data_IF_203174958113
#
_entry.id   IF_203174958113
#
_cell.length_a   1.000
_cell.length_b   1.000
_cell.length_c   1.000
_cell.angle_alpha   90.00
_cell.angle_beta   90.00
_cell.angle_gamma   90.00
#
_symmetry.space_group_name_H-M   'P 1'
#
loop_
_entity.id
_entity.type
_entity.pdbx_description
1 polymer ?
#
# COMPACT_ATOMS: atom_id res chain seq x y z
N UNK A 1 4.69 10.17 6.43
CA UNK A 1 5.51 9.15 5.97
C UNK A 1 5.42 8.59 4.41
N UNK A 2 5.73 9.55 3.19
CA UNK A 2 5.17 8.85 2.24
C UNK A 2 6.18 8.00 1.20
N UNK A 3 6.13 6.78 1.96
CA UNK A 3 6.58 5.59 1.13
C UNK A 3 6.19 4.40 1.49
N UNK A 4 6.21 3.11 0.86
CA UNK A 4 5.72 1.98 0.46
C UNK A 4 7.09 1.11 0.88
N UNK A 5 6.92 0.23 1.82
CA UNK A 5 7.98 -0.75 1.75
C UNK A 5 8.31 -2.02 0.75
N UNK A 6 9.51 -2.25 0.43
CA UNK A 6 9.57 -3.05 -1.05
C UNK A 6 9.09 -4.16 -0.77
N UNK A 7 8.93 -4.79 0.60
CA UNK A 7 8.40 -6.40 -0.13
C UNK A 7 6.76 -6.36 0.24
N UNK A 8 6.51 -5.06 0.35
CA UNK A 8 4.85 -5.02 -0.27
C UNK A 8 4.53 -4.89 -2.06
N UNK A 9 5.39 -4.40 -2.82
CA UNK A 9 5.41 -4.37 -4.44
C UNK A 9 5.71 -5.65 -4.23
N UNK A 10 6.63 -6.26 -4.10
CA UNK A 10 6.88 -7.54 -4.12
C UNK A 10 5.89 -9.03 -4.08
N UNK A 11 4.62 -8.32 -3.03
CA UNK A 11 3.72 -8.93 -2.58
C UNK A 11 2.79 -8.57 -3.77
N UNK A 12 2.24 -7.33 -4.14
CA UNK A 12 1.63 -6.91 -5.72
C UNK A 12 1.67 -7.78 -6.67
N UNK A 13 3.34 -8.21 -6.76
CA UNK A 13 3.53 -8.86 -8.55
C UNK A 13 3.18 -10.22 -8.09
N UNK A 14 3.47 -11.10 -7.22
CA UNK A 14 3.08 -12.55 -6.42
C UNK A 14 1.55 -12.67 -6.65
N UNK A 15 0.95 -11.77 -6.09
CA UNK A 15 -0.71 -11.87 -6.20
C UNK A 15 -1.27 -11.17 -7.37
N UNK A 16 -0.71 -10.47 -7.93
CA UNK A 16 -1.03 -9.59 -9.61
C UNK A 16 -2.00 -8.89 -9.44
N UNK A 17 -1.50 -7.99 -8.42
CA UNK A 17 -2.38 -6.68 -8.42
C UNK A 17 -3.24 -5.80 -9.63
N UNK A 18 -4.04 -5.31 -9.26
CA UNK A 18 -4.74 -4.68 -10.88
C UNK A 18 -4.16 -3.17 -10.49
N UNK A 19 -4.56 -2.71 -11.73
CA UNK A 19 -4.22 -1.51 -12.06
C UNK A 19 -4.86 -0.04 -11.08
N UNK A 20 -5.64 -0.72 -10.75
CA UNK A 20 -6.47 0.18 -9.68
C UNK A 20 -6.22 0.04 -8.37
N UNK A 21 -5.95 -1.36 -8.06
CA UNK A 21 -5.09 -1.57 -6.60
C UNK A 21 -3.89 -1.16 -6.71
N UNK A 22 -2.89 -1.16 -7.43
CA UNK A 22 -1.67 -0.25 -7.46
C UNK A 22 -1.93 1.04 -6.97
N UNK A 23 -2.92 2.03 -7.91
CA UNK A 23 -2.89 3.56 -8.04
C UNK A 23 -3.62 3.49 -6.66
N UNK A 24 -3.99 2.82 -5.88
CA UNK A 24 -4.80 2.88 -4.94
C UNK A 24 -3.61 2.77 -3.68
N UNK A 25 -2.95 1.90 -3.47
CA UNK A 25 -1.92 1.91 -2.50
C UNK A 25 -1.24 3.03 -2.74
N UNK A 26 -0.49 3.19 -3.55
CA UNK A 26 -0.06 4.75 -3.71
C UNK A 26 -0.39 5.80 -3.17
N UNK A 27 -1.76 6.14 -3.60
CA UNK A 27 -2.39 7.14 -3.24
C UNK A 27 -2.37 6.79 -1.66
N UNK A 28 -3.15 5.94 -0.97
CA UNK A 28 -3.01 6.15 0.21
C UNK A 28 -1.69 6.25 0.96
N UNK A 29 -0.67 5.57 0.46
CA UNK A 29 0.75 5.80 0.95
C UNK A 29 1.55 6.37 1.01
N UNK A 30 1.25 8.37 -0.07
CA UNK A 30 1.08 9.20 -0.11
C UNK A 30 0.57 10.45 1.46
N UNK A 31 -0.08 9.73 2.09
CA UNK A 31 -1.19 10.25 2.94
C UNK A 31 -0.53 9.47 4.28
N UNK A 32 -0.17 8.59 4.40
CA UNK A 32 0.23 8.37 5.79
C UNK A 32 0.72 8.59 7.07
N UNK A 33 0.66 8.21 8.20
CA UNK A 33 1.26 8.00 9.12
C UNK A 33 2.65 7.31 9.15
N UNK A 34 3.13 7.61 10.28
CA UNK A 34 4.48 6.46 10.95
C UNK A 34 3.77 4.87 10.70
N UNK A 35 2.91 4.91 10.75
CA UNK A 35 2.58 3.12 11.16
C UNK A 35 1.96 2.45 10.06
N UNK A 36 1.80 3.43 9.06
CA UNK A 36 0.91 3.18 7.55
C UNK A 36 -0.24 3.25 7.46
N UNK A 37 -0.82 4.34 8.32
CA UNK A 37 -2.48 4.40 8.70
C UNK A 37 -2.94 5.75 8.07
N UNK A 38 -3.60 5.79 7.25
CA UNK A 38 -4.19 7.40 7.04
C UNK A 38 -5.87 7.43 7.31
N UNK A 39 -6.25 8.62 8.14
CA UNK A 39 -7.47 8.53 8.64
C UNK A 39 -7.77 9.52 7.79
N UNK A 40 -9.19 8.87 7.32
CA UNK A 40 -10.18 9.50 6.54
C UNK A 40 -10.19 9.31 4.88
N UNK A 41 -10.05 8.41 4.17
CA UNK A 41 -9.80 8.53 2.93
C UNK A 41 -11.28 8.41 2.61
N UNK A 42 -11.35 9.21 1.73
CA UNK A 42 -12.81 9.50 0.68
C UNK A 42 -12.84 9.36 -0.38
N UNK A 43 -13.89 8.59 -0.78
CA UNK A 43 -13.99 8.19 -2.16
C UNK A 43 -13.76 9.03 -3.08
N UNK A 44 -14.13 9.79 -3.27
CA UNK A 44 -14.34 11.15 -4.37
C UNK A 44 -12.97 11.21 -3.97
N UNK A 45 -12.29 11.90 -3.14
CA UNK A 45 -10.95 12.39 -3.31
C UNK A 45 -9.46 11.55 -3.98
N UNK A 46 -10.21 9.88 -3.73
CA UNK A 46 -9.29 9.12 -4.15
C UNK A 46 -9.92 8.48 -5.50
N UNK A 47 -11.34 8.83 -6.18
CA UNK A 47 -11.16 8.79 -7.48
C UNK A 47 -10.69 9.85 -8.48
N UNK A 48 -10.80 10.98 -7.70
CA UNK A 48 -10.96 12.46 -8.33
C UNK A 48 -8.64 12.26 -8.49
N UNK A 49 -8.16 11.74 -7.74
CA UNK A 49 -6.62 11.43 -7.79
C UNK A 49 -6.48 10.53 -9.27
N UNK A 50 -6.84 9.31 -8.81
CA UNK A 50 -6.28 7.85 -9.48
C UNK A 50 -7.34 7.76 -11.17
N UNK A 51 -8.10 8.72 -11.06
CA UNK A 51 -9.04 8.60 -12.54
C UNK A 51 -10.38 7.20 -12.34
N UNK A 52 -10.36 6.50 -11.15
CA UNK A 52 -11.38 5.17 -11.01
C UNK A 52 -12.47 5.86 -11.01
N UNK A 53 -13.40 4.77 -11.19
CA UNK A 53 -14.94 4.84 -10.65
C UNK A 53 -15.15 4.62 -9.19
N UNK A 54 -16.49 5.28 -8.92
CA UNK A 54 -16.71 4.95 -7.46
C UNK A 54 -17.16 3.31 -7.19
N UNK A 55 -17.61 2.99 -8.43
CA UNK A 55 -17.72 1.59 -8.23
C UNK A 55 -16.37 0.72 -7.88
N UNK A 56 -15.27 1.54 -9.14
CA UNK A 56 -14.36 0.77 -8.72
C UNK A 56 -13.22 1.04 -7.57
N UNK A 57 -13.27 2.03 -6.51
CA UNK A 57 -13.42 2.22 -5.63
C UNK A 57 -13.55 1.30 -4.79
N UNK A 58 -14.80 1.01 -4.50
CA UNK A 58 -15.17 -0.20 -3.51
C UNK A 58 -14.43 -1.12 -3.75
N UNK A 59 -14.90 -1.90 -5.07
CA UNK A 59 -14.12 -3.10 -5.94
C UNK A 59 -13.18 -3.14 -5.39
N UNK A 60 -11.93 -2.08 -5.42
CA UNK A 60 -10.60 -2.47 -5.13
C UNK A 60 -10.17 -2.11 -3.83
N UNK A 61 -11.27 -1.18 -2.61
CA UNK A 61 -10.65 -1.45 -1.30
C UNK A 61 -11.28 -2.95 -1.01
N UNK A 62 -12.30 -3.61 -0.96
CA UNK A 62 -12.67 -4.95 -1.46
C UNK A 62 -11.68 -5.83 -1.44
N UNK A 63 -11.31 -6.21 -2.66
CA UNK A 63 -10.32 -7.19 -3.11
C UNK A 63 -8.95 -6.37 -2.21
N UNK A 64 -8.45 -5.25 -2.29
CA UNK A 64 -7.33 -5.24 -1.68
C UNK A 64 -7.36 -5.97 0.55
N UNK A 65 -8.37 -5.69 0.59
CA UNK A 65 -8.70 -6.18 2.07
C UNK A 65 -8.64 -7.59 2.33
N UNK A 66 -9.48 -8.45 0.86
CA UNK A 66 -9.23 -9.99 1.12
C UNK A 66 -8.03 -10.10 0.62
N UNK A 67 -7.27 -9.50 -0.30
CA UNK A 67 -5.36 -9.97 -0.34
C UNK A 67 -4.77 -9.63 0.66
N UNK A 68 -5.39 -9.05 2.16
CA UNK A 68 -4.99 -8.47 3.02
C UNK A 68 -3.41 -7.39 2.76
N UNK A 69 -3.60 -6.55 2.10
CA UNK A 69 -2.65 -5.25 1.82
C UNK A 69 -3.64 -4.26 2.70
N UNK A 70 -4.56 -4.07 2.71
CA UNK A 70 -5.05 -3.33 3.78
C UNK A 70 -6.33 -3.45 4.91
N UNK A 71 -5.82 -3.12 6.26
CA UNK A 71 -7.09 -2.86 6.92
C UNK A 71 -8.33 -1.79 6.87
N UNK A 72 -9.27 -2.21 6.63
CA UNK A 72 -10.28 -0.99 6.99
C UNK A 72 -11.35 -0.65 7.97
N UNK A 73 -10.95 0.88 8.38
CA UNK A 73 -11.78 0.66 9.58
C UNK A 73 -12.69 2.05 9.56
N UNK A 74 -14.17 1.76 9.37
CA UNK A 74 -14.93 2.40 9.27
C UNK A 74 -16.02 3.69 10.34
N UNK A 75 -14.84 4.48 10.93
CA UNK A 75 -15.27 5.35 11.95
C UNK A 75 -15.69 6.64 11.90
N UNK A 76 -16.97 6.90 10.51
CA UNK A 76 -17.58 7.79 10.07
C UNK A 76 -18.35 7.28 9.15
N UNK A 77 -19.76 7.76 9.01
CA UNK A 77 -20.60 7.36 8.07
C UNK A 77 -19.83 8.17 6.45
N UNK A 78 -19.04 8.94 5.79
CA UNK A 78 -18.28 9.21 5.23
C UNK A 78 -16.84 8.97 4.04
N UNK A 79 -16.34 8.59 5.63
CA UNK A 79 -14.97 7.91 5.16
C UNK A 79 -14.66 6.77 6.35
N UNK A 80 -13.33 6.03 5.40
CA UNK A 80 -12.86 5.34 6.24
C UNK A 80 -11.47 5.35 6.68
N UNK A 81 -11.13 4.68 7.80
CA UNK A 81 -9.34 4.77 8.55
C UNK A 81 -9.18 3.71 7.51
N UNK A 82 -7.55 3.99 7.03
CA UNK A 82 -6.97 2.74 5.65
C UNK A 82 -5.84 2.76 6.61
N UNK A 83 -6.02 1.11 6.61
CA UNK A 83 -3.70 0.78 7.04
C UNK A 83 -3.38 0.14 6.17
N UNK A 84 -2.29 0.11 5.64
CA UNK A 84 -1.49 -0.58 4.79
C UNK A 84 -1.01 -1.90 5.62
N UNK A 85 -1.33 -2.69 5.53
CA UNK A 85 -0.91 -3.89 5.97
C UNK A 85 0.89 -4.16 5.32
N UNK A 86 1.74 -4.40 7.08
CA UNK A 86 3.35 -4.88 7.14
C UNK A 86 4.13 -2.87 6.14
N UNK A 87 3.22 -1.86 6.21
CA UNK A 87 4.23 -0.80 5.77
C UNK A 87 4.24 -0.27 6.83
N UNK A 88 4.45 -0.28 8.21
CA UNK A 88 5.01 0.20 9.39
C UNK A 88 5.98 0.92 9.19
N UNK A 89 6.52 1.75 9.74
CA UNK A 89 8.40 2.13 9.55
C UNK A 89 8.88 2.49 11.05
N UNK A 90 9.85 0.96 11.61
CA UNK A 90 10.53 1.31 12.42
C UNK A 90 11.86 1.67 12.53
N UNK A 91 11.85 2.80 11.85
CA UNK A 91 13.10 4.06 11.96
C UNK A 91 13.90 2.65 10.87
N UNK A 92 15.39 4.09 10.76
CA UNK A 92 16.19 3.16 9.80
C UNK A 92 17.46 1.98 10.15
N UNK A 93 16.97 1.53 11.66
CA UNK A 93 18.01 0.72 12.26
C UNK A 93 17.35 -0.63 12.44
N UNK A 94 16.48 -0.55 11.57
CA UNK A 94 16.17 -2.24 11.43
C UNK A 94 15.39 -2.40 9.64
N UNK A 95 15.97 -1.45 8.98
CA UNK A 95 15.43 -1.22 7.44
C UNK A 95 16.07 -1.92 6.83
N UNK A 96 16.52 -3.57 6.59
CA UNK A 96 17.23 -4.03 5.35
C UNK A 96 15.93 -4.75 4.18
N UNK A 97 14.82 -4.38 4.63
CA UNK A 97 14.08 -4.43 3.46
C UNK A 97 13.14 -3.08 2.28
N UNK A 98 13.73 -2.08 3.03
CA UNK A 98 14.13 -0.44 1.81
C UNK A 98 12.58 -0.25 1.97
N UNK A 99 12.26 0.94 0.92
CA UNK A 99 11.35 1.61 0.81
C UNK A 99 11.04 2.51 -0.65
N UNK A 100 10.20 2.29 -1.27
CA UNK A 100 9.96 3.46 -2.24
C UNK A 100 9.25 4.47 -1.54
N UNK A 101 9.47 5.39 -2.42
CA UNK A 101 9.11 6.92 -2.15
C UNK A 101 8.11 7.52 -2.90
N UNK A 102 7.03 7.38 -1.98
CA UNK A 102 5.53 7.77 -3.40
C UNK A 102 5.35 9.22 -3.38
N UNK A 103 6.90 10.12 -2.74
CA UNK A 103 6.51 11.33 -2.64
C UNK A 103 7.40 11.49 -4.70
N UNK A 104 7.63 10.93 -5.13
CA UNK A 104 8.47 10.84 -6.48
C UNK A 104 7.38 11.60 -7.85
N UNK A 105 7.62 12.67 -8.20
CA UNK A 105 7.36 12.95 -9.29
C UNK A 105 6.29 12.37 -10.43
N UNK A 106 6.90 10.76 -10.68
CA UNK A 106 6.29 9.84 -11.49
C UNK A 106 4.65 9.30 -10.96
N UNK A 107 4.47 9.74 -10.04
CA UNK A 107 3.41 8.86 -9.02
C UNK A 107 2.17 9.85 -9.30
N UNK A 108 2.68 11.28 -9.61
CA UNK A 108 1.12 12.49 -9.86
C UNK A 108 1.11 12.14 -11.24
N UNK A 109 1.43 11.52 -11.90
CA UNK A 109 1.86 12.18 -13.66
C UNK A 109 0.26 11.04 -14.66
N UNK A 110 -0.55 11.95 -14.89
CA UNK A 110 -1.39 11.18 -15.50
C UNK A 110 -0.97 10.14 -16.47
N UNK A 111 0.41 9.82 -17.06
CA UNK A 111 0.69 9.06 -17.73
C UNK A 111 1.04 7.68 -17.12
N UNK A 112 1.27 8.04 -15.79
CA UNK A 112 1.83 6.44 -14.69
C UNK A 112 0.62 6.14 -14.16
N UNK A 113 -0.77 6.79 -14.21
CA UNK A 113 -2.28 6.13 -13.97
C UNK A 113 -2.73 5.38 -14.78
N UNK A 114 -2.16 5.85 -16.29
CA UNK A 114 -2.75 5.36 -17.33
C UNK A 114 -1.72 4.00 -18.02
N UNK A 115 -0.44 3.79 -17.09
CA UNK A 115 -0.23 2.24 -17.44
C UNK A 115 -0.92 1.16 -17.40
N UNK A 116 -0.61 0.09 -17.99
CA UNK A 116 -1.15 -1.32 -16.99
C UNK A 116 -0.50 -1.67 -16.09
N UNK A 117 -0.92 -2.52 -15.41
CA UNK A 117 -0.67 -2.99 -13.77
C UNK A 117 0.57 -3.75 -13.75
N UNK A 118 1.03 -4.39 -14.94
CA UNK A 118 2.77 -5.09 -15.16
C UNK A 118 3.12 -4.15 -15.46
N UNK A 119 3.23 -2.76 -16.37
CA UNK A 119 3.74 -1.72 -16.52
C UNK A 119 4.25 -0.79 -15.17
N UNK A 120 2.95 -0.12 -14.47
CA UNK A 120 3.61 0.07 -12.84
C UNK A 120 4.13 -0.40 -11.86
N UNK A 121 3.88 -1.90 -11.65
CA UNK A 121 4.76 -3.03 -10.90
C UNK A 121 6.06 -3.15 -11.54
N UNK A 122 6.59 -2.84 -13.03
CA UNK A 122 8.05 -2.83 -13.39
C UNK A 122 8.82 -1.68 -13.34
N UNK A 123 7.99 -0.76 -13.19
CA UNK A 123 8.40 0.73 -12.79
C UNK A 123 8.60 1.07 -11.74
N UNK A 124 7.76 0.18 -10.28
CA UNK A 124 8.20 0.54 -8.99
C UNK A 124 9.63 -0.39 -8.74
N UNK A 125 9.93 -1.55 -9.61
CA UNK A 125 10.99 -2.56 -8.94
C UNK A 125 12.08 -1.95 -9.89
N UNK A 126 11.79 -1.21 -10.78
CA UNK A 126 13.12 -0.28 -11.81
C UNK A 126 13.46 0.85 -10.64
N UNK A 127 12.78 1.85 -9.92
CA UNK A 127 13.07 2.68 -8.88
C UNK A 127 13.70 2.15 -8.00
N UNK A 128 13.20 0.72 -7.42
CA UNK A 128 13.67 0.54 -5.71
C UNK A 128 14.98 -0.04 -6.17
N UNK A 129 15.77 -0.59 -7.35
CA UNK A 129 16.97 -1.47 -7.99
C UNK A 129 17.66 0.51 -7.77
N UNK A 130 17.23 1.51 -9.05
CA UNK A 130 18.28 2.60 -9.18
C UNK A 130 18.87 3.33 -8.16
N UNK A 131 17.43 3.37 -7.03
CA UNK A 131 17.38 4.50 -5.84
C UNK A 131 18.43 3.36 -5.06
N UNK A 132 18.88 2.47 -4.96
CA UNK A 132 18.85 1.29 -3.79
C UNK A 132 20.71 1.28 -3.89
N UNK A 133 20.81 1.49 -5.41
CA UNK A 133 22.56 1.30 -6.41
C UNK A 133 22.44 2.61 -6.78
N UNK A 134 23.20 1.69 -8.06
CA UNK A 134 24.29 2.85 -8.93
C UNK A 134 23.37 3.83 -9.48
N UNK A 135 22.12 4.51 -9.20
CA UNK A 135 21.05 5.35 -9.65
C UNK A 135 20.64 4.19 -11.53
N UNK A 136 20.81 3.59 -11.81
CA UNK A 136 20.51 3.17 -12.73
C UNK A 136 20.32 1.15 -12.49
N UNK A 137 19.63 0.65 -13.64
CA UNK A 137 19.17 -0.85 -13.74
C UNK A 137 20.01 -1.45 -14.68
N UNK A 138 20.48 -2.49 -14.75
CA UNK A 138 21.59 -3.30 -15.49
C UNK A 138 21.33 -4.65 -15.75
N UNK A 139 20.90 -5.24 -16.52
CA UNK A 139 20.55 -6.60 -16.98
C UNK A 139 20.85 -6.82 -18.26
N UNK A 140 21.51 -8.45 -18.83
CA UNK A 140 21.48 -8.81 -20.00
C UNK A 140 20.37 -9.14 -20.60
N UNK A 141 20.03 -8.78 -21.69
CA UNK A 141 18.67 -8.50 -22.41
C UNK A 141 17.60 -10.16 -22.47
N UNK A 142 18.91 -11.47 -22.59
CA UNK A 142 18.58 -12.72 -22.32
C UNK A 142 18.18 -13.27 -21.11
N UNK A 143 18.94 -12.44 -19.86
CA UNK A 143 18.88 -12.92 -18.53
C UNK A 143 17.08 -11.93 -17.87
N UNK A 144 16.94 -10.67 -18.54
CA UNK A 144 15.65 -10.35 -18.75
C UNK A 144 14.80 -11.40 -18.83
N UNK A 145 14.25 -11.45 -20.27
CA UNK A 145 13.54 -12.48 -20.75
C UNK A 145 13.66 -14.15 -20.71
N UNK A 146 14.60 -14.20 -19.25
CA UNK A 146 14.96 -15.66 -19.10
C UNK A 146 13.65 -16.46 -18.54
N UNK A 147 13.43 -17.59 -19.01
CA UNK A 147 12.19 -18.56 -18.68
C UNK A 147 11.86 -19.09 -17.46
N UNK A 148 13.06 -19.38 -16.92
CA UNK A 148 13.07 -19.66 -15.26
C UNK A 148 13.37 -19.03 -13.89
N UNK A 149 14.11 -17.81 -14.66
CA UNK A 149 14.80 -16.35 -13.59
C UNK A 149 14.40 -15.13 -13.58
N UNK A 150 13.79 -14.88 -15.09
CA UNK A 150 13.70 -13.56 -16.02
C UNK A 150 12.36 -13.22 -15.66
N UNK A 151 12.64 -11.78 -15.50
CA UNK A 151 11.17 -10.85 -15.53
C UNK A 151 10.10 -11.30 -16.33
N UNK A 152 10.12 -11.58 -17.23
CA UNK A 152 8.70 -12.60 -17.57
C UNK A 152 8.42 -13.18 -16.47
N UNK A 153 9.16 -14.45 -16.30
CA UNK A 153 9.25 -15.26 -15.28
C UNK A 153 7.75 -14.66 -14.25
N UNK A 154 8.98 -13.95 -13.64
CA UNK A 154 8.68 -13.22 -12.09
C UNK A 154 6.76 -12.59 -12.10
N UNK A 155 7.12 -12.31 -13.22
CA UNK A 155 5.66 -10.88 -13.85
C UNK A 155 4.01 -12.19 -14.42
N UNK A 156 4.95 -13.35 -14.89
CA UNK A 156 3.53 -14.54 -15.47
C UNK A 156 3.79 -13.97 -16.76
N UNK A 157 4.41 -13.51 -17.44
CA UNK A 157 3.96 -12.76 -18.98
C UNK A 157 5.02 -13.32 -20.06
N UNK A 158 4.18 -13.36 -20.82
CA UNK A 158 5.51 -14.01 -22.20
C UNK A 158 6.39 -12.66 -22.73
N UNK A 159 7.69 -12.74 -23.24
CA UNK A 159 8.54 -11.64 -23.71
C UNK A 159 8.10 -10.81 -24.50
N UNK A 160 6.67 -11.11 -25.24
CA UNK A 160 6.12 -9.95 -26.30
C UNK A 160 5.15 -8.36 -25.22
N UNK A 161 5.14 -8.93 -23.77
CA UNK A 161 4.13 -8.50 -23.15
C UNK A 161 4.69 -7.68 -22.13
N UNK A 162 6.05 -8.38 -21.54
CA UNK A 162 7.08 -7.59 -20.70
C UNK A 162 7.95 -6.64 -21.83
N UNK A 163 8.25 -6.82 -23.07
CA UNK A 163 8.67 -5.88 -23.68
C UNK A 163 7.38 -4.82 -23.99
N UNK A 164 6.43 -4.72 -24.38
CA UNK A 164 5.63 -3.55 -24.20
C UNK A 164 5.65 -2.85 -22.90
N UNK A 165 5.57 -3.57 -22.01
CA UNK A 165 6.09 -2.97 -20.46
C UNK A 165 6.76 -1.62 -20.73
N UNK A 166 8.08 -2.45 -20.96
CA UNK A 166 9.38 -1.71 -20.93
C UNK A 166 8.77 -0.05 -22.05
N UNK A 167 8.82 -0.66 -22.75
CA UNK A 167 8.27 0.76 -23.85
C UNK A 167 7.12 1.65 -23.54
N UNK A 168 6.28 1.38 -22.73
CA UNK A 168 4.89 2.21 -21.91
C UNK A 168 6.16 3.01 -21.02
N UNK A 169 7.18 2.68 -20.07
CA UNK A 169 7.97 3.08 -19.49
C UNK A 169 9.10 4.17 -20.12
N UNK A 170 9.01 4.52 -21.51
CA UNK A 170 9.77 5.24 -21.78
C UNK A 170 9.60 6.99 -21.37
N UNK A 171 8.79 7.14 -21.06
CA UNK A 171 8.17 8.93 -20.67
C UNK A 171 9.16 8.69 -18.92
N UNK A 172 9.03 7.92 -18.27
CA UNK A 172 9.47 7.91 -16.97
C UNK A 172 11.32 7.71 -17.39
N UNK A 173 11.08 6.76 -17.91
CA UNK A 173 12.83 6.07 -18.14
C UNK A 173 13.61 6.29 -19.38
N UNK A 174 15.16 6.54 -19.67
CA UNK A 174 16.29 6.35 -20.14
C UNK A 174 16.19 4.49 -20.21
N UNK A 175 15.52 4.04 -21.62
CA UNK A 175 16.27 2.58 -21.83
C UNK A 175 17.14 2.65 -22.97
N UNK A 176 18.32 2.10 -22.76
CA UNK A 176 19.31 2.00 -23.65
C UNK A 176 19.92 0.57 -23.86
N UNK A 177 20.03 -0.31 -24.60
CA UNK A 177 20.49 -1.83 -24.91
C UNK A 177 21.91 -0.96 -25.95
N UNK A 178 23.16 -1.72 -25.12
CA UNK A 178 24.34 -1.80 -24.98
C UNK A 178 25.12 -2.94 -24.52
N UNK A 179 25.95 -3.60 -25.79
CA UNK A 179 26.51 -4.93 -25.37
C UNK A 179 25.83 -6.04 -24.96
N UNK A 180 24.39 -6.07 -25.49
CA UNK A 180 23.78 -7.10 -25.26
C UNK A 180 22.99 -6.70 -23.73
N UNK A 181 22.80 -6.05 -23.11
CA UNK A 181 22.35 -5.56 -21.98
C UNK A 181 21.74 -4.63 -21.84
N UNK A 182 20.56 -4.08 -21.30
CA UNK A 182 19.57 -2.81 -20.91
C UNK A 182 20.46 -1.97 -20.09
N UNK A 183 20.38 -1.16 -20.16
CA UNK A 183 20.85 0.25 -19.08
C UNK A 183 19.66 1.09 -18.95
N UNK A 184 19.13 0.96 -17.93
CA UNK A 184 17.30 1.71 -17.29
C UNK A 184 17.95 2.58 -16.55
N UNK A 185 17.67 3.99 -16.92
CA UNK A 185 18.00 5.04 -15.72
C UNK A 185 16.51 5.90 -15.81
N UNK A 186 16.37 5.91 -14.77
CA UNK A 186 15.15 6.94 -14.26
C UNK A 186 14.96 8.33 -14.94
N UNK A 187 14.52 9.15 -15.16
CA UNK A 187 14.74 10.64 -15.86
C UNK A 187 14.17 11.68 -14.87
N UNK A 188 15.31 12.99 -15.18
CA UNK A 188 15.25 13.76 -14.25
C UNK A 188 13.24 14.28 -13.83
N UNK A 189 12.01 13.98 -14.90
CA UNK A 189 10.79 14.38 -13.94
C UNK A 189 10.25 12.84 -13.31
N UNK A 190 11.06 12.17 -13.14
CA UNK A 190 10.91 10.61 -11.73
C UNK A 190 10.99 11.39 -10.78
N UNK A 191 12.25 11.76 -10.42
CA UNK A 191 12.82 12.79 -9.52
C UNK A 191 12.01 13.35 -8.57
N UNK A 192 11.61 13.65 -7.38
CA UNK A 192 10.84 14.57 -6.81
C UNK A 192 11.44 15.85 -6.87
N UNK A 193 10.71 16.66 -6.63
CA UNK A 193 11.08 18.19 -6.22
C UNK A 193 11.27 18.22 -5.29
N UNK A 194 12.65 18.95 -4.83
CA UNK A 194 13.10 18.98 -3.66
C UNK A 194 12.35 19.84 -2.58
N UNK A 195 11.81 20.38 -2.63
CA UNK A 195 10.73 20.81 -1.60
C UNK A 195 10.40 20.67 -0.20
N UNK A 196 11.38 20.94 1.08
CA UNK A 196 11.33 20.34 1.98
C UNK A 196 10.44 20.77 2.79
N UNK A 197 9.62 20.01 3.58
CA UNK A 197 8.58 20.15 4.37
C UNK A 197 7.19 19.81 3.68
N UNK A 198 6.84 19.42 2.25
CA UNK A 198 5.83 19.25 1.45
C UNK A 198 5.31 18.13 1.94
N UNK A 199 5.83 16.94 2.09
CA UNK A 199 5.35 15.77 3.10
C UNK A 199 4.47 16.18 4.22
N UNK A 200 4.81 16.30 4.92
CA UNK A 200 4.29 17.00 6.22
C UNK A 200 3.19 18.17 6.55
N UNK A 201 3.22 18.87 5.39
CA UNK A 201 2.44 19.97 4.70
C UNK A 201 1.54 19.37 4.07
N UNK A 202 1.19 18.54 3.23
CA UNK A 202 0.60 17.76 2.61
C UNK A 202 -0.74 16.75 3.42
N UNK A 203 -0.13 16.37 4.50
CA UNK A 203 -0.43 15.47 5.88
C UNK A 203 -1.30 16.36 6.83
N UNK A 204 -0.83 17.15 6.98
CA UNK A 204 -1.97 18.32 7.67
C UNK A 204 -2.86 18.69 6.70
N UNK A 205 -2.98 19.47 5.62
CA UNK A 205 -3.79 19.43 4.91
C UNK A 205 -4.56 18.57 4.69
N UNK A 206 -4.76 17.54 4.58
CA UNK A 206 -5.34 16.34 5.06
C UNK A 206 -6.29 16.30 6.18
N UNK A 207 -5.79 16.42 7.50
CA UNK A 207 -6.06 15.84 8.60
C UNK A 207 -7.46 17.00 8.69
N UNK A 208 -6.87 18.34 8.09
CA UNK A 208 -8.14 19.14 8.49
C UNK A 208 -9.17 19.13 7.71
N UNK A 209 -9.18 18.80 6.91
CA UNK A 209 -10.22 18.29 5.33
C UNK A 209 -11.07 17.04 6.04
N UNK A 210 -10.32 16.01 6.64
CA UNK A 210 -10.79 14.95 7.33
C UNK A 210 -11.67 15.52 8.36
N UNK A 211 -11.22 16.46 9.43
CA UNK A 211 -11.58 17.33 10.22
C UNK A 211 -13.22 18.11 9.65
N UNK A 212 -12.69 19.08 8.90
CA UNK A 212 -14.03 19.73 8.37
C UNK A 212 -15.04 18.65 7.79
N UNK A 213 -14.73 17.61 6.89
CA UNK A 213 -15.92 16.80 6.70
C UNK A 213 -16.60 16.06 7.07
N UNK A 214 -15.87 15.28 8.15
CA UNK A 214 -16.67 14.43 9.45
C UNK A 214 -17.80 15.49 10.11
N UNK A 215 -17.25 17.00 10.65
CA UNK A 215 -18.23 17.61 10.74
C UNK A 215 -19.01 18.48 9.79
N UNK A 216 -19.44 18.22 9.05
CA UNK A 216 -20.33 18.66 7.92
C UNK A 216 -19.73 20.18 7.82
N UNK A 217 -18.82 20.73 8.29
CA UNK A 217 -18.47 22.17 8.03
C UNK A 217 -18.35 22.38 6.52
N UNK A 218 -18.91 23.45 5.82
CA UNK A 218 -18.71 24.15 4.47
C UNK A 218 -17.81 25.39 4.87
N UNK A 219 -16.24 25.36 4.96
CA UNK A 219 -15.56 26.40 5.09
C UNK A 219 -15.63 27.67 4.21
N UNK A 220 -15.80 28.65 4.59
CA UNK A 220 -16.12 29.78 3.61
C UNK A 220 -15.39 31.25 4.46
N UNK A 221 -14.34 31.30 5.19
CA UNK A 221 -13.47 31.97 5.92
C UNK A 221 -12.14 32.01 6.18
N UNK A 222 -11.51 32.09 7.35
CA UNK A 222 -10.55 31.68 7.78
C UNK A 222 -10.19 30.58 8.59
N UNK A 223 -11.23 30.07 9.07
CA UNK A 223 -11.11 29.24 9.95
C UNK A 223 -10.37 28.01 9.54
N UNK A 224 -9.91 27.54 7.77
CA UNK A 224 -9.40 26.42 7.59
C UNK A 224 -8.01 26.27 8.09
N UNK A 225 -7.97 27.93 7.93
CA UNK A 225 -5.86 28.27 7.69
C UNK A 225 -5.48 28.23 9.32
N UNK A 226 -6.20 28.65 10.33
CA UNK A 226 -6.69 28.95 11.53
C UNK A 226 -6.50 27.50 12.41
N UNK A 227 -7.55 25.98 12.01
CA UNK A 227 -7.02 24.97 11.96
C UNK A 227 -5.68 24.31 11.61
N UNK A 228 -5.88 24.57 10.65
CA UNK A 228 -4.22 24.34 10.14
C UNK A 228 -3.14 24.47 10.77
N UNK A 229 -3.11 25.85 11.81
CA UNK A 229 -1.94 26.39 12.02
C UNK A 229 -2.15 25.93 14.02
N UNK A 230 -2.91 25.30 14.53
CA UNK A 230 -3.30 24.47 15.28
C UNK A 230 -2.86 23.33 15.13
N UNK A 231 -2.86 22.36 13.90
CA UNK A 231 -2.36 21.07 13.37
C UNK A 231 -1.14 21.02 14.47
N UNK A 232 -0.16 22.71 13.31
CA UNK A 232 0.93 22.45 12.93
C UNK A 232 1.89 22.70 14.33
N UNK A 233 1.23 23.33 15.55
CA UNK A 233 1.50 23.86 16.70
C UNK A 233 1.71 22.96 17.63
N UNK A 234 0.70 21.43 17.10
CA UNK A 234 0.69 20.67 18.35
C UNK A 234 1.25 18.93 17.49
N UNK A 235 1.32 18.87 16.62
CA UNK A 235 1.98 18.10 15.68
C UNK A 235 2.94 16.94 16.43
N UNK A 236 4.33 18.02 16.34
CA UNK A 236 5.40 17.34 17.09
C UNK A 236 5.21 16.69 18.45
N UNK A 237 4.43 17.98 19.20
CA UNK A 237 4.01 17.18 21.05
C UNK A 237 2.94 15.99 20.70
N UNK A 238 2.05 15.99 19.82
CA UNK A 238 1.04 14.66 19.52
C UNK A 238 2.21 13.46 19.14
N UNK A 239 3.05 13.16 18.41
CA UNK A 239 4.23 12.32 17.95
C UNK A 239 5.12 11.67 19.25
N UNK A 240 5.08 12.63 19.72
CA UNK A 240 5.96 12.69 20.72
C UNK A 240 5.25 11.69 22.08
N UNK A 241 4.14 11.96 22.39
CA UNK A 241 2.98 11.73 23.61
C UNK A 241 2.24 10.55 23.03
N UNK A 242 2.30 10.17 21.37
CA UNK A 242 1.74 8.76 20.68
C UNK A 242 0.26 9.31 20.56
N UNK A 243 -0.37 10.38 20.91
CA UNK A 243 -1.25 11.27 20.58
C UNK A 243 -2.06 11.36 18.89
N UNK A 244 -2.70 10.73 18.60
CA UNK A 244 -3.61 10.73 17.50
C UNK A 244 -4.14 11.69 17.19
N UNK A 245 -3.37 12.96 16.77
CA UNK A 245 -3.68 14.22 16.44
C UNK A 245 -5.17 14.19 16.00
N UNK A 246 -5.40 14.11 14.46
CA UNK A 246 -6.73 14.26 13.80
C UNK A 246 -7.78 13.56 14.30
N UNK A 247 -7.94 12.18 15.00
CA UNK A 247 -9.11 12.09 16.27
C UNK A 247 -9.07 12.89 17.00
N UNK A 248 -8.62 13.45 17.80
CA UNK A 248 -8.49 14.23 19.43
C UNK A 248 -8.66 15.74 18.26
N UNK A 249 -8.12 15.99 17.32
CA UNK A 249 -8.96 17.22 16.81
C UNK A 249 -10.69 17.28 16.07
N UNK A 250 -11.06 16.15 15.76
CA UNK A 250 -12.14 15.29 15.53
C UNK A 250 -13.47 15.94 16.61
N UNK A 251 -13.20 15.31 17.10
CA UNK A 251 -13.45 15.44 18.55
C UNK A 251 -13.65 16.33 19.73
N UNK A 252 -12.86 17.18 19.14
CA UNK A 252 -12.66 18.57 19.95
C UNK A 252 -13.60 19.53 19.17
N UNK A 253 -13.29 20.00 17.71
CA UNK A 253 -14.47 20.77 16.95
C UNK A 253 -15.66 20.03 17.23
N UNK A 254 -15.65 18.78 16.74
CA UNK A 254 -17.28 18.43 17.62
C UNK A 254 -17.97 18.97 18.41
N UNK A 255 -17.36 18.88 19.70
CA UNK A 255 -17.60 19.52 21.27
C UNK A 255 -17.74 20.58 21.22
N UNK A 256 -17.14 21.77 20.20
CA UNK A 256 -16.78 23.01 19.90
C UNK A 256 -18.09 23.31 19.26
N UNK A 257 -18.61 22.31 18.27
CA UNK A 257 -20.26 23.02 17.78
C UNK A 257 -21.19 22.43 18.97
N UNK A 258 -21.30 21.47 19.48
CA UNK A 258 -22.43 21.31 20.52
C UNK A 258 -22.43 22.44 21.54
N UNK A 259 -21.43 23.03 21.89
CA UNK A 259 -21.45 24.33 22.79
C UNK A 259 -22.24 25.25 22.04
N UNK A 260 -22.08 25.71 21.08
CA UNK A 260 -21.92 26.38 20.52
C UNK A 260 -23.43 27.08 20.16
N UNK A 261 -24.27 25.42 19.49
CA UNK A 261 -25.66 25.02 19.41
C UNK A 261 -26.34 25.42 20.36
N UNK A 262 -25.86 24.82 21.62
CA UNK A 262 -26.43 24.49 22.98
C UNK A 262 -27.92 25.52 23.28
N UNK A 263 -28.80 24.39 23.39
CA UNK A 263 -30.15 24.97 23.50
C UNK A 263 -30.90 24.80 21.45
N UNK A 264 -30.31 24.27 20.92
CA UNK A 264 -31.19 24.02 19.58
C UNK A 264 -31.52 22.93 19.54
N UNK A 265 -32.11 22.41 18.92
CA UNK A 265 -33.02 20.82 18.02
C UNK A 265 -31.78 20.10 17.08
N UNK A 266 -30.89 21.04 16.62
CA UNK A 266 -29.63 20.38 15.67
C UNK A 266 -28.92 21.59 15.69
N UNK A 267 -27.95 21.19 14.89
CA UNK A 267 -26.42 22.04 14.84
C UNK A 267 -26.66 22.89 13.38
N UNK A 268 -27.27 24.15 14.01
CA UNK A 268 -27.23 25.25 13.05
C UNK A 268 -26.08 26.16 12.21
N UNK A 269 -25.18 26.67 13.77
CA UNK A 269 -23.77 26.97 13.21
C UNK A 269 -22.77 25.89 13.04
N UNK A 270 -22.09 25.92 11.94
CA UNK A 270 -20.86 25.34 11.51
C UNK A 270 -19.86 25.71 11.56
N UNK A 271 -19.57 26.91 12.50
CA UNK A 271 -18.41 27.76 12.17
C UNK A 271 -16.95 27.03 13.09
N UNK A 272 -16.04 27.13 12.58
CA UNK A 272 -14.50 26.72 12.97
C UNK A 272 -14.52 27.96 14.33
N UNK A 273 -14.72 27.88 15.68
CA UNK A 273 -14.34 28.96 16.77
C UNK A 273 -13.22 27.96 17.35
N UNK A 274 -11.85 28.64 16.87
CA UNK A 274 -10.22 28.25 17.49
C UNK A 274 -10.34 28.47 18.53
N UNK A 275 -10.66 30.01 19.12
CA UNK A 275 -10.63 30.20 20.62
C UNK A 275 -11.37 29.09 21.77
N UNK A 276 -12.33 28.24 21.16
CA UNK A 276 -13.02 27.36 21.82
C UNK A 276 -12.24 26.23 21.67
N UNK A 277 -11.76 25.57 20.48
CA UNK A 277 -11.18 24.47 20.32
C UNK A 277 -10.15 24.41 20.81
N UNK A 278 -9.24 25.34 20.77
CA UNK A 278 -7.81 25.23 21.14
C UNK A 278 -7.91 25.59 22.82
N UNK A 279 -8.91 26.27 23.72
CA UNK A 279 -9.27 25.52 25.00
C UNK A 279 -9.54 24.14 25.03
N UNK A 280 -10.51 23.29 24.54
CA UNK A 280 -10.83 22.24 24.35
C UNK A 280 -10.10 21.25 23.99
N UNK A 281 -8.77 21.39 23.27
CA UNK A 281 -8.03 20.80 22.90
C UNK A 281 -6.78 20.42 23.91
N UNK A 282 -6.79 21.66 24.63
CA UNK A 282 -5.16 21.87 26.26
C UNK A 282 -6.22 20.55 27.38
N UNK A 283 -7.83 20.46 27.74
CA UNK A 283 -8.44 20.08 28.18
C UNK A 283 -8.38 18.67 27.67
N UNK A 284 -8.50 18.22 26.52
CA UNK A 284 -8.94 16.93 26.50
C UNK A 284 -7.94 16.29 25.98
N UNK A 285 -6.48 17.06 25.92
CA UNK A 285 -4.79 16.26 25.33
C UNK A 285 -4.53 14.79 26.12
N UNK A 286 -5.33 14.70 27.70
CA UNK A 286 -4.49 13.83 28.17
C UNK A 286 -5.67 12.77 28.02
N UNK A 287 -6.80 12.58 27.51
CA UNK A 287 -7.79 11.90 27.21
C UNK A 287 -7.47 10.89 26.36
N UNK A 288 -7.49 9.48 27.16
CA UNK A 288 -7.27 8.30 25.91
C UNK A 288 -8.03 8.39 24.67
N UNK A 289 -7.71 8.17 23.69
CA UNK A 289 -8.00 7.76 22.57
C UNK A 289 -9.23 6.49 22.92
N UNK A 290 -10.77 6.10 22.86
CA UNK A 290 -11.29 5.50 23.02
C UNK A 290 -11.93 4.87 21.57
N UNK A 291 -11.01 3.39 20.93
CA UNK A 291 -11.38 3.09 19.18
C UNK A 291 -12.86 3.22 19.74
N UNK A 292 -13.38 4.08 18.89
CA UNK A 292 -15.29 3.98 18.55
C UNK A 292 -15.38 2.57 17.88
N UNK A 293 -16.24 1.77 19.04
CA UNK A 293 -17.31 0.65 18.44
C UNK A 293 -17.73 0.45 16.66
N UNK A 294 -17.47 -0.31 15.92
CA UNK A 294 -17.86 -0.63 15.02
C UNK A 294 -19.59 0.02 14.76
N UNK A 295 -20.07 0.86 13.82
CA UNK A 295 -21.16 1.73 13.80
C UNK A 295 -21.73 0.57 13.52
N UNK A 296 -23.16 0.08 14.24
CA UNK A 296 -24.12 -0.74 13.97
C UNK A 296 -24.31 -0.94 12.53
N UNK A 297 -24.29 -2.03 12.36
CA UNK A 297 -24.73 -2.16 10.90
C UNK A 297 -23.48 -2.45 9.89
N UNK A 298 -22.47 -2.88 10.10
CA UNK A 298 -21.13 -3.32 9.31
C UNK A 298 -21.81 -4.36 9.47
N UNK A 299 -21.49 -5.31 8.35
CA UNK A 299 -21.86 -6.83 7.88
C UNK A 299 -20.72 -7.19 8.50
N UNK A 300 -21.04 -7.62 9.69
CA UNK A 300 -20.58 -8.77 10.35
C UNK A 300 -20.36 -9.82 9.51
N UNK A 301 -18.92 -10.15 8.72
CA UNK A 301 -18.55 -11.55 8.33
C UNK A 301 -18.51 -12.02 8.89
N UNK A 302 -19.29 -13.52 9.28
CA UNK A 302 -19.03 -14.11 10.23
C UNK A 302 -17.55 -14.61 10.81
N UNK A 303 -17.49 -14.55 12.17
CA UNK A 303 -16.14 -14.43 13.38
C UNK A 303 -15.59 -15.96 12.20
N UNK A 304 -14.80 -15.44 11.46
CA UNK A 304 -13.33 -16.55 11.20
C UNK A 304 -13.09 -17.40 12.24
N UNK A 305 -14.17 -18.26 12.38
CA UNK A 305 -13.46 -19.72 12.90
C UNK A 305 -12.11 -19.86 12.26
N UNK A 306 -11.37 -20.05 13.29
CA UNK A 306 -9.92 -20.39 12.49
C UNK A 306 -9.62 -21.54 11.84
N UNK A 307 -9.79 -21.77 10.63
CA UNK A 307 -9.37 -22.45 9.80
C UNK A 307 -9.20 -21.58 8.41
N UNK A 308 -7.76 -21.64 8.16
CA UNK A 308 -7.00 -20.80 7.29
C UNK A 308 -5.68 -20.64 7.36
N UNK A 309 -5.00 -20.84 8.62
CA UNK A 309 -3.47 -20.24 8.77
C UNK A 309 -2.82 -21.51 7.57
N UNK A 310 -3.11 -22.05 7.02
CA UNK A 310 -2.18 -22.89 6.09
C UNK A 310 -1.27 -21.94 5.03
N UNK A 311 -1.04 -21.15 4.87
CA UNK A 311 -0.69 -20.50 3.74
C UNK A 311 0.65 -19.33 4.34
N UNK A 312 0.37 -18.94 5.82
CA UNK A 312 1.41 -18.18 6.08
C UNK A 312 2.14 -18.38 7.12
N UNK A 313 1.52 -20.02 8.18
CA UNK A 313 2.83 -20.73 8.69
C UNK A 313 3.54 -21.57 7.84
N UNK A 314 2.97 -21.96 6.89
CA UNK A 314 3.92 -22.96 6.20
C UNK A 314 5.35 -22.34 5.34
N UNK A 315 5.06 -21.15 5.75
CA UNK A 315 6.36 -19.91 4.98
C UNK A 315 6.98 -19.66 6.03
N UNK A 316 6.90 -19.83 7.32
CA UNK A 316 7.47 -19.54 8.37
C UNK A 316 8.07 -21.31 8.61
N UNK A 317 7.56 -21.86 8.74
CA UNK A 317 7.78 -22.99 9.39
C UNK A 317 9.00 -23.82 8.31
N UNK A 318 8.75 -23.61 7.25
CA UNK A 318 9.73 -23.98 5.70
C UNK A 318 11.15 -23.33 6.18
N UNK A 319 11.28 -22.11 7.25
CA UNK A 319 12.83 -22.07 7.43
C UNK A 319 13.30 -21.97 8.66
N UNK A 320 12.70 -22.94 9.42
CA UNK A 320 13.01 -23.68 10.72
C UNK A 320 12.37 -24.98 11.21
N UNK A 321 12.95 -26.19 10.96
CA UNK A 321 12.23 -27.86 11.19
C UNK A 321 12.17 -27.97 12.96
N UNK A 322 11.30 -28.19 13.43
CA UNK A 322 10.97 -29.21 14.23
C UNK A 322 9.35 -29.42 14.67
N UNK A 323 9.05 -30.66 14.33
CA UNK A 323 8.17 -31.89 14.46
C UNK A 323 6.69 -31.54 14.53
N UNK A 324 6.27 -32.73 13.76
CA UNK A 324 5.05 -33.24 14.00
C UNK A 324 3.64 -32.83 14.37
N UNK A 325 2.63 -33.54 13.94
CA UNK A 325 1.81 -34.42 13.32
C UNK A 325 0.09 -34.03 13.34
N UNK A 326 -0.29 -34.56 12.42
CA UNK A 326 -2.11 -35.37 12.08
C UNK A 326 -3.00 -34.45 12.47
N UNK A 327 -4.28 -34.69 11.78
CA UNK A 327 -5.02 -35.14 10.78
C UNK A 327 -6.53 -33.94 11.02
N UNK A 328 -6.74 -33.86 9.13
CA UNK A 328 -8.07 -34.69 9.03
C UNK A 328 -9.52 -34.40 9.19
N UNK A 329 -9.95 -33.41 8.49
CA UNK A 329 -11.54 -33.98 7.92
C UNK A 329 -11.85 -32.30 7.10
N UNK A 330 -12.38 -33.10 5.79
CA UNK A 330 -12.39 -31.88 4.89
C UNK A 330 -14.25 -31.70 4.59
N UNK A 331 -15.01 -31.02 4.26
CA UNK A 331 -16.13 -30.80 3.33
C UNK A 331 -16.97 -29.85 3.89
N UNK A 332 -17.47 -28.66 3.06
CA UNK A 332 -17.98 -28.46 1.50
C UNK A 332 -17.88 -27.03 1.25
N UNK A 333 -17.02 -26.70 -0.14
CA UNK A 333 -18.20 -26.38 -0.85
C UNK A 333 -17.69 -25.97 -2.21
N UNK A 334 -18.24 -26.49 -3.27
CA UNK A 334 -17.34 -27.02 -4.81
C UNK A 334 -17.82 -25.33 -5.92
N UNK A 335 -17.01 -24.83 -6.11
CA UNK A 335 -17.24 -24.19 -7.05
C UNK A 335 -16.96 -24.38 -8.53
N UNK A 336 -17.29 -24.61 -9.31
CA UNK A 336 -18.16 -24.94 -10.46
C UNK A 336 -16.85 -24.88 -11.80
N UNK A 337 -15.59 -24.15 -11.62
CA UNK A 337 -14.59 -23.18 -12.84
C UNK A 337 -13.51 -24.42 -12.71
N UNK A 338 -13.18 -25.33 -12.30
CA UNK A 338 -11.87 -26.38 -12.83
C UNK A 338 -12.29 -27.62 -12.49
N UNK A 339 -12.52 -28.17 -14.27
CA UNK A 339 -12.31 -29.20 -14.59
C UNK A 339 -11.45 -29.64 -15.36
N UNK A 340 -10.07 -29.63 -14.28
CA UNK A 340 -9.00 -30.42 -15.37
C UNK A 340 -8.58 -31.00 -14.38
N UNK A 341 -7.98 -32.42 -14.39
CA UNK A 341 -7.35 -33.66 -13.81
C UNK A 341 -6.27 -33.19 -13.42
N UNK A 342 -5.40 -32.44 -12.27
CA UNK A 342 -4.21 -32.35 -11.99
C UNK A 342 -3.79 -33.86 -11.88
N UNK A 343 -2.68 -34.05 -12.68
CA UNK A 343 -1.87 -35.38 -12.61
C UNK A 343 -1.04 -35.28 -11.70
N UNK A 344 -1.28 -36.39 -10.35
CA UNK A 344 -0.44 -36.33 -9.57
C UNK A 344 1.26 -36.79 -10.33
N UNK A 345 1.96 -36.15 -10.65
CA UNK A 345 3.22 -36.24 -10.60
C UNK A 345 4.17 -36.92 -9.39
N UNK A 346 4.60 -38.03 -8.72
CA UNK A 346 5.24 -38.16 -8.26
C UNK A 346 6.80 -37.23 -8.33
N UNK A 347 6.82 -36.40 -7.67
CA UNK A 347 8.22 -35.90 -7.87
C UNK A 347 9.43 -36.43 -7.44
N UNK A 348 8.95 -37.49 -6.01
CA UNK A 348 10.39 -37.93 -5.98
C UNK A 348 10.31 -39.10 -6.01
N UNK A 349 9.66 -39.91 -7.06
CA UNK A 349 10.30 -41.05 -8.20
C UNK A 349 10.92 -40.08 -9.56
N UNK A 350 10.55 -39.38 -9.82
CA UNK A 350 10.97 -38.17 -10.98
C UNK A 350 12.55 -37.56 -10.36
N UNK A 351 12.17 -37.08 -9.18
CA UNK A 351 13.64 -37.12 -8.64
C UNK A 351 14.86 -38.06 -8.08
N UNK A 352 14.03 -38.89 -7.95
CA UNK A 352 15.31 -40.05 -8.02
C UNK A 352 15.50 -40.41 -9.48
N UNK A 353 14.95 -40.48 -10.54
CA UNK A 353 15.24 -40.75 -12.09
C UNK A 353 16.18 -40.07 -12.40
N UNK A 354 16.39 -38.92 -12.02
CA UNK A 354 17.42 -37.61 -12.42
C UNK A 354 18.90 -37.45 -11.85
N UNK A 355 18.43 -38.22 -10.50
CA UNK A 355 19.84 -38.23 -9.95
C UNK A 355 20.74 -39.38 -10.20
N UNK A 356 20.26 -40.57 -10.94
CA UNK A 356 21.11 -41.68 -11.21
C UNK A 356 21.52 -41.49 -12.96
N UNK A 357 22.09 -40.48 -13.29
CA UNK A 357 22.28 -40.47 -15.20
C UNK A 357 23.48 -39.15 -14.89
N UNK A 358 24.51 -39.32 -13.91
CA UNK A 358 25.72 -39.16 -14.12
C UNK A 358 26.73 -40.20 -14.10
N UNK A 359 27.04 -40.81 -14.95
CA UNK A 359 28.32 -41.70 -15.91
C UNK A 359 28.96 -40.51 -16.28
N UNK A 360 30.57 -40.51 -16.00
CA UNK A 360 31.09 -39.91 -16.78
C UNK A 360 32.16 -40.87 -17.28
N UNK A 361 31.62 -40.92 -19.19
CA UNK A 361 31.90 -41.11 -20.09
C UNK A 361 33.71 -40.24 -20.63
N UNK A 362 34.90 -40.95 -20.27
CA UNK A 362 35.88 -40.49 -21.28
C UNK A 362 36.41 -39.73 -21.06
N UNK A 363 38.08 -39.74 -21.03
CA UNK A 363 39.33 -39.05 -21.47
C UNK A 363 40.01 -40.04 -21.99
N UNK A 364 40.10 -40.24 -23.47
CA UNK A 364 41.07 -41.34 -23.60
C UNK A 364 42.66 -41.00 -23.84
N UNK A 365 43.88 -41.99 -23.11
CA UNK A 365 44.85 -42.01 -24.00
C UNK A 365 45.94 -40.82 -23.63
N UNK A 366 47.15 -41.13 -23.05
CA UNK A 366 48.75 -41.81 -23.83
C UNK A 366 49.73 -41.96 -22.84
N UNK A 367 50.49 -42.81 -22.88
CA UNK A 367 52.05 -43.23 -23.10
C UNK A 367 51.88 -43.62 -21.76
#
# INVERSE_FOLDING_TARGET
>A
MQKIKNSIVDRMIAQKCTANEINFLIYVSAYQDITGRVTGVHYKDVCDATGMSIQGYYDTKASLEEKGFIVCEKCDYSDCDITIVGNAYDGEKYNRGGYINTSHNIFSQNEFYQLKAGAKLLALKLLIISFSGKGFFEIGVKKFYDKENGYQTRFGVGKRVMRSYLMSLKPFFSIVIKDGKYYITPKKNVHKNATSGAEVERYREKAVEVVLRRNRIKETGTGKEELYNLFKQYDAKAETEGIHLVSLMDRVVKKSLEIINQGKTWIKYKIVNIKLIHKLLRENWSQPYKQKEPMPGSYELPELTPQGTGFAELYYQATHPGNQCTSDQRQRYKNKFNNFKQRNYDFEALERMLLLNDVPESSTSKA
#
